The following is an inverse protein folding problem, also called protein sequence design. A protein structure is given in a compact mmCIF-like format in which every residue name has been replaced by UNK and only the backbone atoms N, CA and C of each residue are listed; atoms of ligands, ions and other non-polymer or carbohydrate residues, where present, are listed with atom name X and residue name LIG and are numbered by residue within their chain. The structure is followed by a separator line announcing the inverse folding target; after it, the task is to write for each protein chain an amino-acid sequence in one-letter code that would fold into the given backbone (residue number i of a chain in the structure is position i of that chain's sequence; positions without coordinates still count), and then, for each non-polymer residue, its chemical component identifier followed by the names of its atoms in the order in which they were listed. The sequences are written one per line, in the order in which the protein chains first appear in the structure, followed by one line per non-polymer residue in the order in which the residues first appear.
data_IF_113416828411
#
_entry.id   IF_113416828411
#
_cell.length_a   1.000
_cell.length_b   1.000
_cell.length_c   1.000
_cell.angle_alpha   90.00
_cell.angle_beta   90.00
_cell.angle_gamma   90.00
#
_symmetry.space_group_name_H-M   'P 1'
#
loop_
_entity.id
_entity.type
_entity.pdbx_description
1 polymer ?
#
# COMPACT_ATOMS: atom_id res chain seq x y z
N UNK A 1 1.72 20.53 -14.42
CA UNK A 1 2.34 19.51 -15.50
C UNK A 1 3.27 18.97 -15.49
N UNK A 2 4.41 18.49 -14.76
CA UNK A 2 5.08 17.82 -15.13
C UNK A 2 5.34 16.55 -14.24
N UNK A 3 4.18 16.09 -13.83
CA UNK A 3 4.26 15.12 -13.14
C UNK A 3 3.69 13.97 -13.73
N UNK A 4 2.72 13.96 -14.68
CA UNK A 4 1.94 12.66 -15.34
C UNK A 4 2.78 12.01 -16.67
N UNK A 5 3.54 13.36 -17.11
CA UNK A 5 4.12 12.42 -18.44
C UNK A 5 5.13 11.60 -17.99
N UNK A 6 6.02 11.31 -16.71
CA UNK A 6 7.04 10.48 -16.44
C UNK A 6 6.49 8.89 -16.25
N UNK A 7 5.00 9.16 -15.26
CA UNK A 7 4.47 8.06 -14.84
C UNK A 7 4.19 6.80 -15.70
N UNK A 8 3.84 7.61 -17.27
CA UNK A 8 3.20 6.48 -17.89
C UNK A 8 4.57 6.00 -18.97
N UNK A 9 5.78 6.62 -18.79
CA UNK A 9 7.02 5.66 -19.28
C UNK A 9 7.42 5.10 -18.35
N UNK A 10 7.61 5.05 -17.22
CA UNK A 10 8.13 4.29 -15.94
C UNK A 10 7.38 3.16 -15.86
N UNK A 11 5.60 3.28 -16.48
CA UNK A 11 4.88 2.31 -16.61
C UNK A 11 5.22 1.40 -17.51
N UNK A 12 5.34 1.74 -18.89
CA UNK A 12 5.79 1.35 -19.90
C UNK A 12 7.32 0.48 -19.53
N UNK A 13 7.67 1.06 -19.19
CA UNK A 13 9.21 0.18 -18.54
C UNK A 13 9.16 -0.69 -17.85
N UNK A 14 8.32 -0.48 -16.38
CA UNK A 14 8.18 -1.57 -15.94
C UNK A 14 7.07 -3.03 -16.72
N UNK A 15 6.41 -2.54 -17.26
CA UNK A 15 5.32 -3.30 -18.41
C UNK A 15 6.35 -4.50 -19.29
N UNK A 16 7.47 -3.66 -20.02
CA UNK A 16 8.27 -4.29 -20.39
C UNK A 16 9.49 -5.50 -19.91
N UNK A 17 9.84 -5.18 -17.91
CA UNK A 17 10.06 -6.61 -17.44
C UNK A 17 9.03 -7.13 -17.01
N UNK A 18 7.97 -6.99 -16.54
CA UNK A 18 7.42 -7.91 -16.26
C UNK A 18 6.67 -9.50 -17.62
N UNK A 19 7.09 -9.04 -18.88
CA UNK A 19 7.07 -9.76 -19.71
C UNK A 19 7.99 -11.36 -19.49
N UNK A 20 8.72 -11.31 -18.50
CA UNK A 20 9.74 -11.88 -18.17
C UNK A 20 8.98 -13.12 -17.10
N UNK A 21 7.93 -12.78 -17.25
CA UNK A 21 6.75 -13.31 -15.91
C UNK A 21 5.51 -14.07 -16.92
N UNK A 22 5.10 -14.94 -16.63
CA UNK A 22 4.09 -15.50 -17.19
C UNK A 22 2.84 -14.68 -16.06
N UNK A 23 2.07 -13.69 -17.02
CA UNK A 23 1.33 -12.90 -16.24
C UNK A 23 -0.36 -13.68 -15.83
N UNK A 24 -0.90 -14.39 -16.61
CA UNK A 24 -2.07 -15.14 -15.79
C UNK A 24 -1.44 -15.97 -14.54
N UNK A 25 -0.42 -16.99 -14.59
CA UNK A 25 0.61 -17.18 -13.49
C UNK A 25 0.63 -17.14 -12.13
N UNK A 26 0.81 -15.28 -12.37
CA UNK A 26 1.28 -14.50 -11.25
C UNK A 26 0.29 -13.40 -11.26
N UNK A 27 -0.57 -13.67 -11.88
CA UNK A 27 -1.81 -12.22 -11.35
C UNK A 27 -2.10 -11.02 -12.10
N UNK A 28 -0.68 -11.00 -12.99
CA UNK A 28 -0.02 -9.45 -13.35
C UNK A 28 -1.57 -9.48 -14.70
N UNK A 29 -1.82 -7.80 -14.62
CA UNK A 29 -2.30 -7.31 -15.53
C UNK A 29 -1.53 -7.50 -16.94
N UNK A 30 -1.93 -7.22 -17.77
CA UNK A 30 -1.33 -8.01 -19.57
C UNK A 30 -1.84 -6.71 -20.01
N UNK A 31 -0.37 -5.72 -20.59
CA UNK A 31 0.10 -4.60 -21.52
C UNK A 31 -0.39 -5.30 -22.74
N UNK A 32 -1.71 -4.67 -23.58
CA UNK A 32 -1.67 -5.29 -25.08
C UNK A 32 -0.54 -4.26 -25.63
N UNK A 33 -0.76 -3.03 -25.71
CA UNK A 33 -0.13 -2.47 -26.54
C UNK A 33 -0.19 -1.02 -25.74
N UNK A 34 0.77 0.20 -26.06
CA UNK A 34 1.63 1.28 -25.87
C UNK A 34 1.18 2.11 -27.09
N UNK A 35 0.99 3.08 -26.84
CA UNK A 35 1.24 4.17 -28.00
C UNK A 35 1.44 5.63 -27.98
N UNK A 36 1.77 6.29 -28.77
CA UNK A 36 1.38 8.09 -27.99
C UNK A 36 0.28 8.75 -29.37
N UNK A 37 -0.55 9.24 -28.72
CA UNK A 37 -1.82 10.05 -29.27
C UNK A 37 -1.52 11.34 -28.54
N UNK A 38 -1.96 12.24 -29.45
CA UNK A 38 -1.90 13.77 -28.97
C UNK A 38 -0.94 14.22 -28.44
N UNK A 39 0.26 13.44 -28.36
CA UNK A 39 1.38 14.04 -27.21
C UNK A 39 1.24 13.25 -25.82
N UNK A 40 -0.17 12.34 -25.67
CA UNK A 40 -0.27 11.46 -24.44
C UNK A 40 0.27 10.54 -24.79
N UNK A 41 1.19 9.49 -23.70
CA UNK A 41 1.33 8.12 -23.78
C UNK A 41 0.20 7.47 -23.73
N UNK A 42 -0.83 6.17 -24.51
CA UNK A 42 -1.89 5.84 -24.31
C UNK A 42 -0.95 4.32 -23.75
N UNK A 43 -1.64 3.69 -22.73
CA UNK A 43 -1.77 2.36 -22.65
C UNK A 43 -3.08 1.65 -22.79
N UNK A 44 -3.05 0.42 -23.34
CA UNK A 44 -3.74 -0.46 -23.79
C UNK A 44 -3.83 -1.73 -22.83
N UNK A 45 -4.58 -1.82 -21.55
CA UNK A 45 -4.66 -3.27 -20.86
C UNK A 45 -5.54 -4.24 -21.23
N UNK A 46 -5.34 -5.63 -20.91
CA UNK A 46 -6.61 -6.80 -21.00
C UNK A 46 -7.87 -5.89 -20.16
N UNK A 47 -9.13 -6.14 -20.52
CA UNK A 47 -10.19 -5.94 -20.18
C UNK A 47 -10.71 -6.61 -18.80
N UNK A 48 -10.52 -5.81 -17.81
CA UNK A 48 -10.67 -6.09 -16.31
C UNK A 48 -12.38 -5.68 -15.63
N UNK A 49 -13.51 -6.49 -14.72
CA UNK A 49 -13.78 -5.91 -14.37
C UNK A 49 -13.99 -4.60 -12.98
N UNK A 50 -14.25 -4.72 -11.84
CA UNK A 50 -14.29 -3.58 -11.07
C UNK A 50 -12.71 -4.08 -9.87
N UNK A 51 -12.51 -2.48 -9.14
CA UNK A 51 -11.40 -2.47 -8.54
C UNK A 51 -12.08 -3.28 -6.94
N UNK A 52 -11.17 -4.12 -6.07
CA UNK A 52 -11.66 -4.28 -4.60
C UNK A 52 -12.19 -2.81 -4.05
N UNK A 53 -11.81 -1.84 -4.09
CA UNK A 53 -12.67 -0.80 -3.31
C UNK A 53 -13.64 -0.69 -3.82
N UNK A 54 -14.53 -0.62 -5.18
CA UNK A 54 -15.58 -0.33 -5.86
C UNK A 54 -16.33 -2.03 -5.59
N UNK A 55 -15.64 -3.13 -5.46
CA UNK A 55 -16.44 -4.32 -4.96
C UNK A 55 -16.75 -4.15 -3.69
N UNK A 56 -16.18 -3.83 -2.50
CA UNK A 56 -16.69 -3.77 -1.41
C UNK A 56 -17.15 -2.57 -1.33
N UNK A 57 -17.42 -1.34 -1.97
CA UNK A 57 -18.49 -0.58 -1.94
C UNK A 57 -19.94 -0.85 -2.23
N UNK A 58 -19.80 -1.43 -3.37
CA UNK A 58 -20.86 -2.22 -4.10
C UNK A 58 -21.69 -2.96 -3.45
N UNK A 59 -20.89 -3.69 -2.31
CA UNK A 59 -21.66 -4.83 -1.36
C UNK A 59 -21.58 -3.99 0.22
N UNK A 60 -21.93 -2.40 0.12
CA UNK A 60 -22.29 -1.73 1.51
C UNK A 60 -21.59 -2.02 2.44
N UNK A 61 -20.18 -2.06 1.82
CA UNK A 61 -18.92 -2.39 2.80
C UNK A 61 -18.76 -3.22 3.85
N UNK A 62 -19.71 -4.11 3.32
CA UNK A 62 -19.89 -5.90 4.17
C UNK A 62 -18.61 -6.28 3.90
N UNK A 63 -18.21 -7.09 5.03
CA UNK A 63 -17.35 -7.63 5.09
C UNK A 63 -17.04 -9.23 4.02
N UNK A 64 -15.84 -9.35 3.49
CA UNK A 64 -15.79 -10.55 2.91
C UNK A 64 -15.44 -11.73 4.02
N UNK A 65 -15.96 -12.79 3.76
CA UNK A 65 -15.45 -13.97 4.70
C UNK A 65 -13.94 -15.04 4.43
N UNK A 66 -13.51 -15.27 5.17
CA UNK A 66 -12.22 -15.95 5.20
C UNK A 66 -11.71 -16.84 4.04
N UNK A 67 -12.44 -17.22 3.52
CA UNK A 67 -12.57 -18.02 2.48
C UNK A 67 -12.29 -17.19 0.95
N UNK A 68 -13.02 -16.34 0.86
CA UNK A 68 -13.37 -15.11 -0.54
C UNK A 68 -11.34 -14.77 0.08
N UNK A 69 -11.69 -14.02 1.24
CA UNK A 69 -10.05 -13.52 1.77
C UNK A 69 -8.65 -14.22 1.02
N UNK A 70 -9.07 -15.38 1.39
CA UNK A 70 -8.03 -16.56 1.30
C UNK A 70 -7.83 -16.91 -0.48
N UNK A 71 -8.82 -16.85 -1.32
CA UNK A 71 -8.64 -16.46 -2.42
C UNK A 71 -7.17 -15.39 -3.14
N UNK A 72 -8.16 -14.13 -2.45
CA UNK A 72 -7.44 -13.00 -3.03
C UNK A 72 -6.50 -13.28 -2.51
N UNK A 73 -5.20 -13.64 -1.56
CA UNK A 73 -4.40 -13.73 -0.91
C UNK A 73 -3.44 -14.28 -1.25
N UNK A 74 -4.32 -15.79 -1.79
CA UNK A 74 -3.24 -16.13 -2.64
C UNK A 74 -2.87 -15.90 -3.99
N UNK A 75 -3.85 -15.50 -4.73
CA UNK A 75 -3.09 -14.94 -5.74
C UNK A 75 -2.36 -13.59 -5.85
N UNK A 76 -2.46 -12.71 -4.70
CA UNK A 76 -1.89 -11.51 -4.82
C UNK A 76 -0.18 -12.10 -4.45
N UNK A 77 -0.31 -13.31 -3.33
CA UNK A 77 0.72 -13.61 -2.87
C UNK A 77 1.73 -14.15 -4.26
N UNK A 78 1.20 -14.77 -5.25
CA UNK A 78 1.93 -15.32 -6.47
C UNK A 78 2.36 -14.08 -7.42
N UNK A 79 1.56 -13.07 -7.06
CA UNK A 79 2.12 -11.58 -7.49
C UNK A 79 3.44 -11.54 -7.21
N UNK A 80 3.11 -11.67 -5.49
CA UNK A 80 4.42 -10.53 -5.14
C UNK A 80 5.68 -11.56 -5.65
N UNK A 81 5.65 -12.99 -5.50
CA UNK A 81 6.58 -13.93 -5.71
C UNK A 81 7.21 -13.95 -7.12
N UNK A 82 6.08 -13.22 -7.97
CA UNK A 82 6.36 -12.92 -9.28
C UNK A 82 7.78 -11.72 -9.36
N UNK A 83 6.87 -10.61 -8.95
CA UNK A 83 7.85 -9.52 -9.02
C UNK A 83 8.90 -9.84 -7.86
N UNK A 84 8.90 -10.36 -7.03
CA UNK A 84 10.29 -10.61 -6.38
C UNK A 84 11.48 -11.21 -7.07
N UNK A 85 10.94 -12.21 -8.02
CA UNK A 85 12.10 -13.23 -9.01
C UNK A 85 12.64 -12.22 -9.89
N UNK A 86 12.17 -11.23 -10.25
CA UNK A 86 12.51 -9.91 -11.10
C UNK A 86 13.61 -9.10 -10.75
N UNK A 87 13.44 -8.56 -9.34
CA UNK A 87 13.69 -7.86 -8.74
C UNK A 87 12.96 -6.59 -8.86
N UNK A 88 11.59 -6.57 -8.96
CA UNK A 88 10.76 -5.30 -8.94
C UNK A 88 10.23 -5.63 -7.72
N UNK A 89 9.27 -4.34 -7.41
CA UNK A 89 8.38 -3.80 -6.11
C UNK A 89 7.83 -2.99 -6.65
N UNK A 90 6.15 -3.29 -6.32
CA UNK A 90 5.26 -2.85 -6.97
C UNK A 90 4.85 -1.18 -6.45
N UNK A 91 5.20 -1.22 -4.66
CA UNK A 91 5.58 0.31 -4.21
C UNK A 91 4.01 1.13 -3.72
N UNK A 92 2.65 0.85 -4.63
CA UNK A 92 1.25 1.16 -4.31
C UNK A 92 0.17 0.13 -4.58
N UNK A 93 0.39 -0.58 -3.64
CA UNK A 93 -0.75 -1.87 -3.52
C UNK A 93 -1.42 -1.51 -2.50
N UNK A 94 -2.97 -1.53 -2.60
CA UNK A 94 -4.03 -0.70 -2.44
C UNK A 94 -5.10 -1.22 -2.99
N UNK A 95 -6.86 -1.47 -2.38
CA UNK A 95 -7.92 -2.19 -3.18
C UNK A 95 -7.95 -1.48 -4.68
N UNK A 96 -7.37 -0.31 -4.71
CA UNK A 96 -8.18 0.57 -6.18
C UNK A 96 -7.29 -0.13 -7.00
N UNK A 97 -5.97 -1.24 -6.73
CA UNK A 97 -4.66 -1.44 -8.01
C UNK A 97 -5.05 -3.12 -7.78
N UNK A 98 -5.92 -3.25 -7.19
CA UNK A 98 -5.96 -5.03 -7.21
C UNK A 98 -7.93 -5.34 -8.08
N UNK A 99 -7.53 -5.27 -8.96
CA UNK A 99 -9.10 -5.64 -10.09
C UNK A 99 -9.67 -7.10 -10.44
N UNK A 100 -10.76 -7.27 -9.76
CA UNK A 100 -11.62 -8.12 -10.46
C UNK A 100 -11.45 -8.81 -11.80
N UNK A 101 -11.37 -9.97 -12.34
CA UNK A 101 -11.01 -10.47 -13.30
C UNK A 101 -12.69 -10.29 -13.97
N UNK A 102 -13.77 -11.18 -13.57
CA UNK A 102 -15.11 -11.06 -13.97
C UNK A 102 -16.21 -10.99 -12.38
N UNK A 103 -16.98 -9.71 -12.43
CA UNK A 103 -17.92 -9.71 -11.58
C UNK A 103 -18.58 -10.61 -11.19
N UNK A 104 -18.91 -11.66 -12.36
CA UNK A 104 -20.35 -12.40 -12.19
C UNK A 104 -19.99 -13.77 -11.96
N UNK A 105 -18.31 -14.35 -11.74
CA UNK A 105 -18.17 -15.21 -11.43
C UNK A 105 -18.17 -14.97 -9.75
N UNK A 106 -18.58 -16.30 -9.54
CA UNK A 106 -18.60 -17.19 -8.14
C UNK A 106 -17.00 -17.24 -7.40
N UNK A 107 -15.76 -17.52 -8.36
CA UNK A 107 -14.60 -16.99 -7.90
C UNK A 107 -14.12 -16.49 -7.85
N UNK A 108 -13.28 -16.13 -7.04
CA UNK A 108 -12.75 -14.16 -7.00
C UNK A 108 -11.35 -14.04 -7.40
N UNK A 109 -11.13 -13.95 -8.79
CA UNK A 109 -10.09 -14.10 -9.51
C UNK A 109 -9.77 -12.74 -9.56
N UNK A 110 -8.48 -12.22 -9.29
CA UNK A 110 -8.12 -10.88 -9.05
C UNK A 110 -6.79 -10.85 -9.79
N UNK A 111 -6.63 -9.70 -10.43
CA UNK A 111 -5.10 -9.37 -10.89
C UNK A 111 -4.43 -7.94 -10.37
N UNK A 112 -3.22 -7.68 -10.03
CA UNK A 112 -2.79 -6.59 -10.10
C UNK A 112 -2.27 -5.38 -10.81
N UNK A 113 -2.97 -4.44 -10.67
CA UNK A 113 -2.52 -3.53 -11.86
C UNK A 113 -1.44 -2.18 -11.33
N UNK A 114 -1.42 -1.14 -12.49
CA UNK A 114 -0.88 0.19 -11.76
C UNK A 114 0.55 -0.49 -11.68
N UNK A 115 1.62 -0.28 -12.33
CA UNK A 115 3.09 -0.11 -12.39
C UNK A 115 3.80 0.67 -12.64
N UNK A 116 2.75 2.23 -12.14
CA UNK A 116 3.43 3.45 -12.09
C UNK A 116 4.41 4.04 -11.66
N UNK A 117 4.19 3.16 -9.91
CA UNK A 117 4.96 3.49 -9.02
C UNK A 117 6.18 2.34 -8.72
N UNK A 118 5.81 1.06 -9.86
CA UNK A 118 6.92 0.04 -9.06
C UNK A 118 8.54 0.92 -9.79
N UNK A 119 9.29 0.08 -8.65
CA UNK A 119 10.86 0.25 -8.84
C UNK A 119 11.41 -0.87 -8.76
N UNK A 120 12.59 -0.70 -8.97
CA UNK A 120 13.64 -1.70 -8.86
C UNK A 120 14.00 -1.74 -7.26
N UNK A 121 14.32 -2.66 -6.74
CA UNK A 121 14.58 -2.67 -5.22
C UNK A 121 15.86 -2.14 -5.31
N UNK A 122 17.42 -1.79 -5.75
CA UNK A 122 18.23 -1.01 -5.72
C UNK A 122 17.61 0.42 -5.75
N UNK A 123 16.80 0.78 -6.23
CA UNK A 123 16.41 1.81 -6.66
C UNK A 123 15.51 2.80 -5.45
N UNK A 124 15.12 1.60 -4.30
CA UNK A 124 14.03 1.81 -3.59
C UNK A 124 14.22 3.44 -2.37
N UNK A 125 15.44 2.78 -1.84
CA UNK A 125 16.16 3.93 -1.06
C UNK A 125 16.51 5.61 -1.98
N UNK A 126 16.03 5.61 -3.40
CA UNK A 126 16.64 7.07 -3.84
C UNK A 126 14.97 7.55 -4.65
N UNK A 127 14.11 6.73 -3.79
CA UNK A 127 12.73 7.11 -4.33
C UNK A 127 12.28 8.10 -2.94
N UNK A 128 11.56 8.89 -2.58
CA UNK A 128 10.97 9.47 -2.02
C UNK A 128 9.71 9.47 -1.23
N UNK A 129 8.26 9.87 -1.50
CA UNK A 129 7.03 9.25 -0.81
C UNK A 129 6.88 7.70 -1.38
N UNK A 130 6.44 6.54 -0.82
CA UNK A 130 6.05 5.59 -1.89
C UNK A 130 4.79 5.24 -0.89
N UNK A 131 4.11 4.36 -1.53
CA UNK A 131 2.83 3.58 -0.69
C UNK A 131 1.61 4.50 -0.45
N UNK A 132 0.64 3.98 -0.67
CA UNK A 132 -0.51 4.75 0.04
C UNK A 132 -0.70 4.93 1.30
N UNK A 133 -1.20 5.89 2.19
CA UNK A 133 -1.14 6.22 3.56
C UNK A 133 -2.15 5.54 3.49
N UNK A 134 -2.40 4.65 5.12
CA UNK A 134 -3.41 3.63 5.54
C UNK A 134 -3.08 1.91 4.52
N UNK A 135 -1.78 2.13 3.67
CA UNK A 135 -1.15 0.71 3.52
C UNK A 135 0.35 0.75 3.44
N UNK A 136 1.15 1.99 3.50
CA UNK A 136 2.25 2.13 3.70
C UNK A 136 2.74 1.67 5.36
N UNK A 137 4.11 0.75 4.74
CA UNK A 137 4.85 -0.07 5.70
C UNK A 137 5.22 0.96 6.75
N UNK A 138 5.74 0.55 7.90
CA UNK A 138 6.37 1.64 9.39
C UNK A 138 7.48 1.18 8.78
N UNK A 139 8.12 0.98 8.49
CA UNK A 139 9.55 1.12 8.09
C UNK A 139 9.78 2.50 7.13
N UNK A 140 8.73 2.78 6.20
CA UNK A 140 8.98 3.40 5.02
C UNK A 140 8.81 4.68 5.67
N UNK A 141 7.64 5.12 6.76
CA UNK A 141 7.23 6.29 7.54
C UNK A 141 8.30 6.00 8.94
N UNK A 142 9.08 5.39 9.18
CA UNK A 142 10.28 5.68 9.64
C UNK A 142 11.78 5.93 9.31
N UNK A 143 11.83 6.05 8.04
CA UNK A 143 12.61 6.04 7.01
C UNK A 143 13.95 4.86 7.31
N UNK A 144 13.79 4.07 7.70
CA UNK A 144 14.13 2.40 7.76
C UNK A 144 14.68 2.35 6.51
N UNK A 145 15.87 1.25 5.98
CA UNK A 145 15.99 0.20 5.16
C UNK A 145 14.88 -0.47 4.63
N UNK A 146 14.48 -0.23 3.82
CA UNK A 146 13.49 -0.38 2.49
C UNK A 146 13.98 -1.74 1.51
N UNK A 147 12.82 -2.77 1.33
CA UNK A 147 13.06 -3.96 0.52
C UNK A 147 11.85 -4.11 -0.28
N UNK A 148 11.46 -4.92 -0.96
CA UNK A 148 10.35 -5.33 -1.44
C UNK A 148 8.96 -5.92 -0.03
N UNK A 149 9.58 -6.49 0.65
CA UNK A 149 9.10 -6.57 1.37
C UNK A 149 7.77 -5.48 2.01
N UNK A 150 8.28 -4.69 1.86
CA UNK A 150 6.99 -3.09 2.30
C UNK A 150 6.06 -3.66 1.32
N UNK A 151 5.75 -4.39 0.08
CA UNK A 151 4.53 -5.01 -0.45
C UNK A 151 3.53 -5.80 -0.01
N UNK A 152 4.03 -6.58 1.25
CA UNK A 152 3.92 -7.71 1.87
C UNK A 152 3.08 -6.95 3.02
N UNK A 153 3.56 -5.73 3.22
CA UNK A 153 3.26 -5.00 4.79
C UNK A 153 1.83 -4.58 4.19
N UNK A 154 1.23 -3.68 2.83
CA UNK A 154 0.54 -3.27 2.21
C UNK A 154 -0.84 -4.36 1.96
N UNK A 155 -0.36 -5.87 2.02
CA UNK A 155 -1.34 -6.74 1.07
C UNK A 155 -1.91 -6.77 2.64
N UNK A 156 -1.34 -6.99 3.79
CA UNK A 156 -1.60 -7.45 4.87
C UNK A 156 -3.04 -6.08 5.27
N UNK A 157 -2.50 -5.27 4.51
CA UNK A 157 -3.64 -3.79 5.21
C UNK A 157 -4.48 -3.98 4.15
N UNK A 158 -4.52 -4.61 3.04
CA UNK A 158 -5.46 -4.81 2.11
C UNK A 158 -6.08 -5.63 2.77
N UNK A 159 -5.76 -7.34 3.22
CA UNK A 159 -6.66 -8.02 3.59
C UNK A 159 -7.50 -7.76 4.76
N UNK A 160 -6.43 -7.21 5.29
CA UNK A 160 -7.41 -6.75 6.88
C UNK A 160 -8.67 -5.75 6.83
N UNK A 161 -8.84 -4.99 5.44
CA UNK A 161 -9.57 -4.00 5.43
C UNK A 161 -10.38 -4.74 4.91
N UNK A 162 -10.49 -5.69 4.21
CA UNK A 162 -11.21 -6.44 3.12
C UNK A 162 -12.11 -7.34 4.56
N UNK A 163 -11.64 -7.49 5.57
CA UNK A 163 -12.07 -8.49 6.80
C UNK A 163 -13.13 -7.88 7.79
N UNK A 164 -12.83 -6.11 7.44
CA UNK A 164 -13.50 -5.64 8.48
C UNK A 164 -14.34 -4.81 7.87
N UNK A 165 -14.36 -4.55 6.81
CA UNK A 165 -15.50 -3.72 5.35
C UNK A 165 -14.75 -2.42 5.27
N UNK A 166 -13.80 -1.94 5.89
CA UNK A 166 -13.33 -0.21 5.76
C UNK A 166 -11.89 -0.54 6.45
N UNK A 167 -11.44 0.72 5.93
CA UNK A 167 -10.43 0.86 6.51
C UNK A 167 -9.74 0.51 7.93
N UNK A 168 -8.55 -0.67 7.12
CA UNK A 168 -8.52 -0.89 8.52
C UNK A 168 -7.11 0.16 9.50
N UNK A 169 -6.03 0.79 8.52
CA UNK A 169 -5.72 1.48 9.01
C UNK A 169 -5.85 3.40 8.30
N UNK A 170 -5.81 4.92 9.33
CA UNK A 170 -6.54 5.76 8.70
C UNK A 170 -5.41 5.68 7.68
N UNK A 171 -6.40 6.41 6.35
CA UNK A 171 -5.71 7.01 5.33
C UNK A 171 -5.09 8.09 4.92
N UNK A 172 -5.19 8.99 6.20
CA UNK A 172 -5.67 10.96 5.89
C UNK A 172 -4.26 11.16 6.28
N UNK A 173 -3.47 10.39 7.21
CA UNK A 173 -2.10 10.80 8.56
C UNK A 173 -1.35 9.83 8.38
N UNK A 174 0.00 9.62 8.49
CA UNK A 174 1.02 8.80 8.68
C UNK A 174 1.33 8.77 10.12
N UNK A 175 1.10 10.11 10.87
CA UNK A 175 0.85 9.87 12.52
C UNK A 175 -0.41 9.45 12.69
N UNK A 176 -1.54 9.61 12.37
CA UNK A 176 -2.85 8.12 12.96
C UNK A 176 -2.77 6.99 12.39
N UNK A 177 -1.87 6.84 11.29
CA UNK A 177 -1.84 5.12 10.82
C UNK A 177 -1.01 4.75 11.97
N UNK A 178 -0.05 5.21 12.55
CA UNK A 178 1.61 4.68 12.66
C UNK A 178 0.83 4.38 14.07
N UNK A 179 -0.04 5.44 14.61
CA UNK A 179 -0.65 5.34 16.17
C UNK A 179 -1.61 4.13 16.28
N UNK A 180 -2.38 3.91 14.96
CA UNK A 180 -2.93 2.57 14.75
C UNK A 180 -2.52 1.56 14.87
N UNK A 181 -1.42 1.40 14.16
CA UNK A 181 -0.14 0.54 14.12
C UNK A 181 0.37 0.01 15.42
N UNK A 182 0.48 0.82 16.56
CA UNK A 182 1.00 0.77 17.79
C UNK A 182 0.13 0.69 18.46
N UNK A 183 -0.83 1.13 18.46
CA UNK A 183 -2.44 0.56 19.30
C UNK A 183 -2.50 -1.18 18.99
N UNK A 184 -2.41 -1.27 17.83
CA UNK A 184 -3.13 -3.16 17.60
C UNK A 184 -1.95 -3.96 17.62
N UNK A 185 -0.57 -3.39 17.01
CA UNK A 185 1.04 -4.12 17.24
C UNK A 185 1.77 -3.89 18.33
N UNK A 186 1.34 -3.06 18.96
CA UNK A 186 2.61 -2.53 19.93
C UNK A 186 3.20 -1.95 19.72
N UNK A 187 4.71 -1.13 20.54
CA UNK A 187 5.65 0.15 20.01
C UNK A 187 6.64 -0.77 18.95
N UNK A 188 7.28 -0.21 17.56
CA UNK A 188 8.09 -0.77 17.69
C UNK A 188 9.27 -1.09 18.24
N UNK A 189 10.15 -1.76 17.62
CA UNK A 189 11.28 -2.01 19.28
C UNK A 189 12.37 -1.07 19.13
N UNK A 190 13.36 -0.73 20.08
CA UNK A 190 14.11 0.47 20.20
C UNK A 190 15.03 1.00 19.46
N UNK A 191 15.24 -0.48 19.19
CA UNK A 191 16.70 -0.76 18.43
C UNK A 191 16.09 -0.21 16.75
N UNK A 192 14.82 -0.16 16.51
CA UNK A 192 14.42 0.27 15.21
C UNK A 192 14.13 1.61 15.18
N UNK A 193 13.30 2.30 16.55
CA UNK A 193 13.02 3.52 16.68
C UNK A 193 14.42 4.47 16.72
N UNK A 194 15.24 3.94 17.60
CA UNK A 194 16.86 4.87 17.64
C UNK A 194 17.44 4.56 15.71
N UNK A 195 17.38 3.97 15.35
CA UNK A 195 17.69 3.56 13.86
C UNK A 195 17.08 4.40 13.06
N UNK A 196 15.43 4.78 13.04
CA UNK A 196 14.94 4.92 12.00
C UNK A 196 15.18 6.85 11.77
N UNK A 197 15.64 7.18 10.58
CA UNK A 197 15.62 8.64 10.34
C UNK A 197 14.44 9.49 10.77
N UNK A 198 13.24 9.47 10.78
CA UNK A 198 12.01 9.96 10.72
C UNK A 198 11.65 9.70 11.99
N UNK A 199 11.87 8.30 12.86
CA UNK A 199 11.27 8.41 14.07
C UNK A 199 11.11 9.65 15.12
N UNK A 200 11.95 10.55 15.30
CA UNK A 200 11.61 11.23 16.27
C UNK A 200 10.54 12.45 15.79
N UNK A 201 10.00 12.25 14.63
CA UNK A 201 8.76 12.84 14.28
C UNK A 201 7.50 12.21 14.86
N UNK A 202 7.62 11.10 15.01
CA UNK A 202 6.57 10.46 15.97
C UNK A 202 6.88 9.89 17.31
N UNK A 203 7.42 9.67 17.72
CA UNK A 203 7.79 9.04 19.29
C UNK A 203 8.93 9.93 19.67
N UNK A 204 9.02 10.17 21.28
CA UNK A 204 10.14 10.45 21.72
C UNK A 204 10.32 9.80 23.22
N UNK A 205 11.20 9.75 23.82
CA UNK A 205 11.66 9.23 25.40
C UNK A 205 10.81 9.26 26.16
N UNK A 206 10.63 8.23 27.24
CA UNK A 206 9.54 7.82 28.14
C UNK A 206 10.45 8.48 29.00
N UNK A 207 9.74 9.18 30.06
CA UNK A 207 10.55 9.21 31.17
C UNK A 207 9.72 8.54 32.62
N UNK A 208 9.09 7.70 32.32
CA UNK A 208 8.55 6.86 33.02
C UNK A 208 8.94 5.80 34.28
N UNK A 209 8.22 5.38 35.01
CA UNK A 209 8.83 4.23 35.58
C UNK A 209 8.77 2.18 34.93
N UNK A 210 8.31 2.86 34.00
CA UNK A 210 7.68 1.37 33.22
C UNK A 210 9.23 0.82 32.85
N UNK A 211 10.18 1.27 32.59
CA UNK A 211 11.17 0.81 31.60
C UNK A 211 11.34 1.07 30.24
N UNK A 212 10.14 1.70 29.58
CA UNK A 212 9.94 1.80 28.03
C UNK A 212 11.10 3.06 28.01
N UNK A 213 11.89 2.66 27.36
CA UNK A 213 12.68 3.79 26.43
C UNK A 213 12.25 4.95 25.44
N UNK A 214 11.06 4.34 24.71
CA UNK A 214 10.42 5.40 24.05
C UNK A 214 8.42 5.01 24.01
N UNK A 215 7.80 6.03 23.99
CA UNK A 215 6.76 6.55 23.64
C UNK A 215 6.39 7.30 22.51
N UNK A 216 5.08 7.16 22.19
CA UNK A 216 4.09 7.72 20.85
C UNK A 216 4.53 8.97 21.56
N UNK A 217 4.68 10.53 20.39
CA UNK A 217 4.13 11.40 20.68
C UNK A 217 2.96 11.24 21.23
N UNK A 218 2.00 12.38 22.26
CA UNK A 218 1.16 13.24 21.82
C UNK A 218 0.49 13.50 20.53
N UNK A 219 -0.97 14.15 20.30
CA UNK A 219 -1.73 14.65 19.04
C UNK A 219 -0.80 16.46 18.89
N UNK A 220 -0.86 16.98 20.23
CA UNK A 220 -0.29 18.19 20.62
C UNK A 220 1.11 18.22 20.50
N UNK A 221 1.80 17.11 20.70
CA UNK A 221 3.45 17.25 20.89
C UNK A 221 3.31 17.22 19.13
N UNK A 222 2.72 16.31 18.49
CA UNK A 222 3.19 16.04 17.31
C UNK A 222 2.78 17.26 16.23
N UNK A 223 2.16 17.89 16.52
CA UNK A 223 1.46 18.99 15.47
C UNK A 223 2.24 20.71 15.72
N UNK A 224 2.46 20.69 17.24
CA UNK A 224 3.15 21.59 17.27
C UNK A 224 4.94 21.58 16.62
N UNK A 225 5.54 20.00 17.08
CA UNK A 225 6.59 19.94 15.95
C UNK A 225 6.82 19.99 14.39
N UNK A 226 5.86 19.68 14.22
CA UNK A 226 5.91 19.20 12.85
C UNK A 226 5.04 20.56 12.28
N UNK A 227 3.66 21.10 13.10
CA UNK A 227 2.93 22.23 12.28
C UNK A 227 1.81 21.40 11.43
N UNK A 228 1.87 19.94 11.57
CA UNK A 228 0.93 19.10 10.59
C UNK A 228 -0.18 19.55 11.48
N UNK A 229 -1.41 20.30 11.72
CA UNK A 229 -2.68 20.32 11.52
C UNK A 229 -3.52 19.09 11.41
N UNK A 230 -3.83 17.68 12.26
CA UNK A 230 -4.41 16.72 12.25
C UNK A 230 -6.01 17.18 12.26
N UNK A 231 -6.70 16.96 11.05
CA UNK A 231 -8.12 17.27 10.85
C UNK A 231 -8.77 16.42 12.35
N UNK A 232 -10.08 16.80 12.69
CA UNK A 232 -10.62 16.13 13.66
C UNK A 232 -11.49 14.73 12.92
N UNK A 233 -10.86 13.75 13.44
CA UNK A 233 -11.57 12.60 13.06
C UNK A 233 -12.80 12.14 13.46
N UNK A 234 -14.17 13.25 12.41
CA UNK A 234 -15.45 12.47 12.27
C UNK A 234 -15.65 11.16 13.14
N UNK A 235 -15.64 10.81 14.71
CA UNK A 235 -16.32 9.85 14.90
C UNK A 235 -17.26 9.48 14.46
N UNK A 236 -17.74 8.58 13.58
CA UNK A 236 -19.10 8.35 13.13
C UNK A 236 -19.78 7.49 14.43
N UNK A 237 -20.24 8.36 15.33
CA UNK A 237 -21.05 8.25 16.22
C UNK A 237 -22.19 7.37 15.62
N UNK A 238 -22.52 6.42 15.45
CA UNK A 238 -23.75 5.63 14.92
C UNK A 238 -25.06 6.19 15.38
N UNK A 239 -25.59 6.49 14.20
CA UNK A 239 -27.23 5.77 13.84
C UNK A 239 -27.37 4.81 12.70
#
# INVERSE_FOLDING_TARGET
FRGSFNNGLVEVYNMKKLKRLDADKHYLVKLVEHFKYKGHICLAYELLSETLFDFLKRRDQRPLDVAEIRQIACQMLMSLKGLKSIGLTHTDIKLDNIMLCDRFSKALKVKLIDFGCAAEVSRLAKIGKIQAVGYRAPEVILGLPITEAIDMWSLGAVLATLFVGGHFYPTVSEYEQLRMIVHVQGLPKDHLLKAGRNARQFFTESHDSSGQAWRMKTRDEYEQETGNVLGYLHTHSGD
#
